data_IF_368055997406
#
_entry.id   IF_368055997406
#
_cell.length_a   1.000
_cell.length_b   1.000
_cell.length_c   1.000
_cell.angle_alpha   90.00
_cell.angle_beta   90.00
_cell.angle_gamma   90.00
#
_symmetry.space_group_name_H-M   'P 1'
#
loop_
_entity.id
_entity.type
_entity.pdbx_description
1 polymer ?
#
# COMPACT_ATOMS: atom_id res chain seq x y z
N UNK A 1 -6.98 15.31 -7.04
CA UNK A 1 -7.27 13.88 -7.92
C UNK A 1 -7.39 12.83 -7.02
N UNK A 2 -8.71 12.21 -7.29
CA UNK A 2 -9.35 11.28 -6.36
C UNK A 2 -8.19 9.68 -7.08
N UNK A 3 -7.12 9.16 -7.21
CA UNK A 3 -6.71 8.48 -7.49
C UNK A 3 -6.92 7.23 -6.68
N UNK A 4 -7.10 6.09 -6.58
CA UNK A 4 -6.86 5.11 -6.18
C UNK A 4 -5.82 4.63 -5.14
N UNK A 5 -4.75 4.65 -5.53
CA UNK A 5 -3.19 4.52 -4.31
C UNK A 5 -3.64 6.13 -3.36
N UNK A 6 -4.04 7.15 -3.77
CA UNK A 6 -4.41 8.08 -3.16
C UNK A 6 -6.13 7.86 -1.83
N UNK A 7 -6.48 6.41 -2.12
CA UNK A 7 -7.47 6.55 -1.27
C UNK A 7 -7.40 5.57 -0.05
N UNK A 8 -7.57 5.55 1.32
CA UNK A 8 -7.54 5.20 2.66
C UNK A 8 -7.50 3.70 1.76
N UNK A 9 -8.66 2.82 1.29
CA UNK A 9 -8.41 1.91 1.07
C UNK A 9 -8.31 0.75 -0.41
N UNK A 10 -7.44 1.69 -0.79
CA UNK A 10 -6.54 1.19 -1.54
C UNK A 10 -4.77 0.48 -0.98
N UNK A 11 -4.36 -0.59 -0.71
CA UNK A 11 -3.52 -1.14 -0.18
C UNK A 11 -2.99 -1.70 -1.29
N UNK A 12 -1.38 -1.44 -1.99
CA UNK A 12 -0.47 -1.71 -2.75
C UNK A 12 0.10 -3.46 -2.46
N UNK A 13 -0.07 -3.81 -3.89
CA UNK A 13 1.10 -5.57 -4.07
C UNK A 13 2.44 -4.99 -3.73
N UNK A 14 3.07 -5.70 -2.80
CA UNK A 14 4.14 -5.76 -2.52
C UNK A 14 5.27 -5.32 -4.13
N UNK A 15 4.76 -6.51 -4.59
CA UNK A 15 5.95 -7.04 -5.91
C UNK A 15 5.34 -5.46 -6.85
N UNK A 16 4.47 -5.36 -7.28
CA UNK A 16 3.55 -4.77 -8.23
C UNK A 16 2.66 -3.27 -7.44
N UNK A 17 3.76 -2.24 -8.06
CA UNK A 17 3.30 -0.90 -7.42
C UNK A 17 1.34 -0.29 -7.68
N UNK A 18 1.82 -0.95 -8.62
CA UNK A 18 0.71 0.10 -9.91
C UNK A 18 -0.58 -0.97 -10.02
N UNK A 19 -0.32 -1.85 -9.12
CA UNK A 19 -1.97 -2.31 -8.76
C UNK A 19 -1.68 -2.24 -7.34
N UNK A 20 -3.11 -2.49 -6.51
CA UNK A 20 -3.39 -2.82 -5.50
C UNK A 20 -5.00 -3.72 -5.13
N UNK A 21 -4.72 -4.13 -4.16
CA UNK A 21 -6.67 -4.63 -3.51
C UNK A 21 -6.99 -3.40 -2.87
N UNK A 22 -8.49 -3.36 -3.05
CA UNK A 22 -9.56 -1.98 -2.67
C UNK A 22 -10.06 -3.30 -1.43
N UNK A 23 -9.88 -3.07 -0.46
CA UNK A 23 -10.38 -3.28 0.95
C UNK A 23 -12.07 -3.35 1.07
N UNK A 24 -12.69 -2.04 0.12
CA UNK A 24 -14.03 -2.01 0.07
C UNK A 24 -14.60 -3.00 -0.87
N UNK A 25 -14.01 -3.02 -2.00
CA UNK A 25 -14.83 -4.01 -2.60
C UNK A 25 -14.05 -5.58 -3.28
N UNK A 26 -13.32 -5.65 -2.23
CA UNK A 26 -12.38 -6.87 -2.46
C UNK A 26 -11.48 -7.40 -3.92
N UNK A 27 -11.46 -6.36 -4.64
CA UNK A 27 -10.82 -6.51 -5.49
C UNK A 27 -9.82 -5.87 -6.00
N UNK A 28 -8.92 -6.26 -7.35
CA UNK A 28 -7.38 -5.95 -7.30
C UNK A 28 -7.66 -4.57 -8.93
N UNK A 29 -7.63 -3.32 -8.33
CA UNK A 29 -7.74 -1.72 -8.88
C UNK A 29 -6.15 -1.84 -9.12
N UNK A 30 -6.33 -0.58 -10.52
CA UNK A 30 -4.70 -0.35 -10.88
C UNK A 30 -5.46 1.38 -9.91
N UNK A 31 -3.41 1.88 -9.62
CA UNK A 31 -3.64 2.59 -9.26
C UNK A 31 -3.92 4.06 -9.66
N UNK A 32 -4.54 4.48 -10.58
CA UNK A 32 -4.60 5.40 -11.42
C UNK A 32 -5.95 5.62 -12.01
N UNK A 33 -7.02 4.47 -11.42
CA UNK A 33 -8.25 4.45 -11.40
C UNK A 33 -8.93 5.18 -10.06
N UNK A 34 -10.30 5.38 -10.02
CA UNK A 34 -10.76 5.80 -9.22
C UNK A 34 -12.59 5.73 -9.41
N UNK A 35 -13.17 5.77 -8.09
CA UNK A 35 -14.65 5.64 -7.62
C UNK A 35 -15.41 6.34 -6.76
N UNK A 36 -16.55 5.71 -6.59
CA UNK A 36 -16.90 7.30 -5.86
C UNK A 36 -17.22 6.87 -4.24
N UNK A 37 -16.52 5.58 -3.58
CA UNK A 37 -16.02 5.25 -2.42
C UNK A 37 -14.45 6.21 -1.92
N UNK A 38 -14.01 7.04 -2.98
CA UNK A 38 -12.75 7.85 -2.25
C UNK A 38 -13.35 8.55 -1.32
N UNK A 39 -11.89 7.90 -0.02
CA UNK A 39 -11.79 8.55 1.13
C UNK A 39 -10.08 8.35 1.10
N UNK A 40 -9.80 10.41 1.09
CA UNK A 40 -8.28 10.45 0.96
C UNK A 40 -7.27 9.51 2.50
N UNK A 41 -6.40 8.68 2.09
CA UNK A 41 -5.70 8.25 2.98
C UNK A 41 -5.41 9.38 4.17
N UNK A 42 -4.89 8.79 5.64
CA UNK A 42 -3.95 9.24 6.24
C UNK A 42 -3.17 8.27 6.60
N UNK A 43 -1.91 8.37 6.99
CA UNK A 43 -0.74 7.08 7.41
C UNK A 43 -1.09 7.32 8.91
N UNK A 44 -1.45 6.17 9.21
CA UNK A 44 -2.07 5.80 10.58
C UNK A 44 -1.19 4.63 10.57
N UNK A 45 -0.63 3.80 12.01
CA UNK A 45 0.20 3.06 12.25
C UNK A 45 1.87 3.26 12.77
N UNK A 46 2.20 2.37 13.43
CA UNK A 46 3.45 2.02 13.92
C UNK A 46 4.21 1.97 12.90
N UNK A 47 3.85 0.94 11.72
CA UNK A 47 4.97 1.08 10.72
C UNK A 47 3.77 1.56 9.60
N UNK A 48 4.76 2.45 8.55
CA UNK A 48 4.78 2.34 7.52
C UNK A 48 4.80 1.64 6.22
N UNK A 49 4.61 1.34 4.71
CA UNK A 49 4.96 0.50 3.87
C UNK A 49 5.40 1.81 2.91
N UNK A 50 6.72 1.68 2.88
CA UNK A 50 7.12 2.38 1.57
C UNK A 50 7.16 1.76 0.48
N UNK A 51 6.19 1.48 -1.12
CA UNK A 51 6.28 0.84 -1.71
C UNK A 51 7.88 1.73 -2.73
N UNK A 52 8.60 2.68 -3.01
CA UNK A 52 9.50 2.73 -3.45
C UNK A 52 10.87 2.14 -2.72
N UNK A 53 10.78 2.05 -1.56
CA UNK A 53 11.69 0.92 -0.68
C UNK A 53 11.80 -0.05 -1.10
N UNK A 54 10.55 -1.13 -1.25
CA UNK A 54 10.54 -2.16 -0.58
C UNK A 54 10.31 -2.59 0.93
N UNK A 55 9.94 -1.61 1.61
CA UNK A 55 10.19 -1.88 3.28
C UNK A 55 9.45 -1.39 3.81
N UNK A 56 9.11 -1.73 4.85
CA UNK A 56 8.49 -0.64 6.72
C UNK A 56 9.77 0.07 6.84
N UNK A 57 8.88 1.04 7.09
CA UNK A 57 10.02 2.70 8.06
C UNK A 57 8.89 2.90 9.19
N UNK A 58 9.53 3.17 10.12
CA UNK A 58 9.17 3.75 11.41
C UNK A 58 8.50 5.02 10.99
N UNK A 59 7.54 5.29 11.95
CA UNK A 59 6.84 6.54 12.11
C UNK A 59 7.46 7.85 11.98
N UNK A 60 8.28 7.79 12.27
CA UNK A 60 9.59 8.86 12.94
C UNK A 60 10.66 9.10 11.45
N UNK A 61 10.48 8.60 10.20
CA UNK A 61 10.90 8.38 8.78
C UNK A 61 10.13 8.88 7.92
N UNK A 62 8.62 8.80 7.92
CA UNK A 62 7.72 9.09 7.22
C UNK A 62 7.91 10.48 6.38
N UNK A 63 8.31 11.90 7.40
CA UNK A 63 8.61 13.39 6.98
C UNK A 63 9.33 13.09 5.46
N UNK A 64 10.81 12.39 5.89
CA UNK A 64 11.98 12.56 5.64
C UNK A 64 11.08 11.19 3.88
N UNK A 65 11.08 10.18 4.37
CA UNK A 65 9.92 9.74 2.92
C UNK A 65 9.58 10.16 2.08
N UNK A 66 8.41 11.05 2.86
CA UNK A 66 7.75 12.42 1.70
C UNK A 66 8.10 13.38 1.23
N UNK A 67 9.58 14.02 1.75
CA UNK A 67 10.43 14.91 0.94
C UNK A 67 10.91 14.21 -0.46
N UNK A 68 11.38 12.84 -0.31
CA UNK A 68 12.06 11.92 -1.12
C UNK A 68 10.94 11.99 -2.63
N UNK A 69 9.77 12.19 -2.51
CA UNK A 69 8.42 11.68 -3.17
C UNK A 69 8.26 10.66 -3.02
N UNK A 70 8.23 9.35 -1.91
CA UNK A 70 8.09 7.85 -1.88
C UNK A 70 6.76 7.83 -1.85
N UNK A 71 6.17 6.90 -2.20
CA UNK A 71 4.84 6.51 -1.94
C UNK A 71 4.53 5.67 -0.67
N UNK A 72 3.75 6.06 0.19
CA UNK A 72 3.39 5.74 1.58
C UNK A 72 2.28 4.95 1.63
N UNK A 73 2.26 4.01 2.87
CA UNK A 73 0.66 3.52 2.79
C UNK A 73 0.96 2.67 4.71
N UNK A 74 -0.24 3.12 4.80
CA UNK A 74 -0.52 2.07 6.04
C UNK A 74 -0.47 0.24 6.55
N UNK A 75 -0.54 -0.22 4.97
CA UNK A 75 -0.65 -1.74 4.68
C UNK A 75 0.23 -2.13 3.21
N UNK A 76 0.67 -3.29 3.19
CA UNK A 76 0.93 -4.26 1.90
C UNK A 76 0.23 -4.81 1.91
N UNK A 77 -0.43 -5.64 0.58
CA UNK A 77 -1.48 -6.85 0.10
C UNK A 77 0.00 -7.31 -0.71
N UNK A 78 0.69 -8.63 0.56
CA UNK A 78 0.93 -10.03 -0.30
C UNK A 78 0.33 -11.08 -0.51
N UNK A 79 0.26 -11.77 -1.68
CA UNK A 79 -0.35 -12.92 -2.24
C UNK A 79 -0.11 -13.92 -0.77
N UNK A 80 -0.98 -14.65 -0.79
CA UNK A 80 -1.44 -15.51 0.13
C UNK A 80 -0.38 -16.92 -0.43
N UNK A 81 0.21 -16.78 -1.28
CA UNK A 81 0.76 -18.42 -1.59
C UNK A 81 2.53 -18.15 -1.43
N UNK A 82 3.37 -17.38 -0.55
CA UNK A 82 4.34 -16.92 -0.33
C UNK A 82 4.76 -17.88 1.46
N UNK A 83 3.96 -18.06 2.07
CA UNK A 83 3.67 -18.51 3.51
C UNK A 83 3.64 -20.29 4.17
N UNK A 84 4.11 -21.29 2.63
CA UNK A 84 3.56 -22.61 2.61
C UNK A 84 4.80 -23.11 2.53
N UNK A 85 5.72 -22.18 1.76
CA UNK A 85 7.10 -23.00 1.37
C UNK A 85 8.27 -22.82 2.64
N UNK A 86 7.99 -22.01 3.91
CA UNK A 86 9.15 -21.82 4.90
C UNK A 86 9.21 -23.16 5.89
N UNK A 87 8.07 -23.76 6.24
CA UNK A 87 7.58 -24.94 7.08
C UNK A 87 7.46 -26.34 6.49
N UNK A 88 7.84 -26.34 5.20
CA UNK A 88 8.04 -27.57 4.71
C UNK A 88 9.01 -28.16 4.33
N UNK A 89 10.51 -27.95 4.55
CA UNK A 89 11.97 -27.75 3.79
C UNK A 89 12.76 -28.60 5.35
#
# INVERSE_FOLDING_TARGET
MKKCWLCRSWIPHYQHEFVGLCIETEEFVFEDEYCNLFELRKLEGEFIWCSSCKREINAEDVEQHKSMGHKLFSAVFMDKDYREEIYEG
#
